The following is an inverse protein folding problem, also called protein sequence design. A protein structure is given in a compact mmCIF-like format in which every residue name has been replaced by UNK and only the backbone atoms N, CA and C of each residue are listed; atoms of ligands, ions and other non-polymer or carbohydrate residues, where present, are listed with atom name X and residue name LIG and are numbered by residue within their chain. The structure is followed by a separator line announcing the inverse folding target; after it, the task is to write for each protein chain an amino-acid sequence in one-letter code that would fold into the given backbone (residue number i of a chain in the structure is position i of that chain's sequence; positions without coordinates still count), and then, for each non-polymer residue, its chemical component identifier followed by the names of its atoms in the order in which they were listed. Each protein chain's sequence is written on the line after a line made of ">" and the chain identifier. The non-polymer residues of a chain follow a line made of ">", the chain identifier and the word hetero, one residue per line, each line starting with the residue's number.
data_IF_076084292864
#
_entry.id   IF_076084292864
#
_cell.length_a   1.000
_cell.length_b   1.000
_cell.length_c   1.000
_cell.angle_alpha   90.00
_cell.angle_beta   90.00
_cell.angle_gamma   90.00
#
_symmetry.space_group_name_H-M   'P 1'
#
loop_
_entity.id
_entity.type
_entity.pdbx_description
1 polymer ?
#
# COMPACT_ATOMS: atom_id res chain seq x y z
N UNK A 1 2.46 23.92 -7.60
CA UNK A 1 1.47 22.89 -7.03
C UNK A 1 1.86 21.57 -6.40
N UNK A 2 0.91 20.87 -5.56
CA UNK A 2 1.47 20.18 -4.91
C UNK A 2 0.72 19.03 -4.75
N UNK A 3 0.31 17.56 -4.54
CA UNK A 3 -0.59 16.68 -4.65
C UNK A 3 -0.24 16.16 -3.00
N UNK A 4 -1.50 16.11 -1.84
CA UNK A 4 -1.48 15.75 -0.90
C UNK A 4 -0.99 14.08 -0.97
N UNK A 5 -0.40 13.53 0.00
CA UNK A 5 -0.10 12.35 0.17
C UNK A 5 -0.44 11.68 1.65
N UNK A 6 -1.12 10.97 1.59
CA UNK A 6 -2.05 10.24 2.67
C UNK A 6 -1.65 8.19 3.18
N UNK A 7 -1.71 8.13 3.83
CA UNK A 7 -2.05 6.93 4.40
C UNK A 7 -3.30 6.56 4.68
N UNK A 8 -3.61 5.80 3.91
CA UNK A 8 -5.10 4.93 3.51
C UNK A 8 -5.14 3.41 4.33
N UNK A 9 -5.72 4.00 5.05
CA UNK A 9 -6.09 2.57 5.58
C UNK A 9 -7.34 1.87 5.48
N UNK A 10 -7.49 0.61 5.25
CA UNK A 10 -8.69 -0.69 5.04
C UNK A 10 -8.54 -1.03 5.74
N UNK A 11 -9.41 -2.01 5.84
CA UNK A 11 -10.24 -3.29 6.49
C UNK A 11 -9.70 -4.33 6.01
N UNK A 12 -8.68 -5.18 6.69
CA UNK A 12 -8.08 -6.31 6.84
C UNK A 12 -7.71 -7.25 7.81
N UNK A 13 -7.12 -8.46 7.69
CA UNK A 13 -7.44 -9.73 8.17
C UNK A 13 -6.14 -9.97 8.36
N UNK A 14 -5.18 -10.25 9.89
CA UNK A 14 -5.13 -10.51 10.73
C UNK A 14 -5.00 -8.56 11.22
N UNK A 15 -4.68 -8.04 10.09
CA UNK A 15 -4.00 -6.38 10.47
C UNK A 15 -4.78 -5.59 9.16
N UNK A 16 -5.44 -4.71 9.33
CA UNK A 16 -5.37 -3.54 8.02
C UNK A 16 -4.57 -3.33 7.20
N UNK A 17 -4.99 -3.53 6.10
CA UNK A 17 -4.29 -2.77 4.76
C UNK A 17 -4.02 -1.34 4.78
N UNK A 18 -2.59 -0.81 4.71
CA UNK A 18 -1.52 0.13 4.54
C UNK A 18 -1.77 0.50 2.79
N UNK A 19 -2.14 1.52 2.56
CA UNK A 19 -1.50 2.07 1.27
C UNK A 19 -0.98 3.98 1.19
N UNK A 20 -0.50 3.92 -0.21
CA UNK A 20 0.13 5.15 0.27
C UNK A 20 -0.87 5.78 -1.14
N UNK A 21 -1.85 7.13 -0.67
CA UNK A 21 -2.88 7.34 -1.56
C UNK A 21 -2.45 8.99 -1.96
N UNK A 22 -2.49 8.97 -2.99
CA UNK A 22 -2.36 10.37 -3.75
C UNK A 22 -3.47 10.85 -3.77
N UNK A 23 -3.73 12.07 -3.50
CA UNK A 23 -4.63 13.05 -4.11
C UNK A 23 -4.59 13.80 -5.49
N UNK A 24 -5.09 13.07 -6.42
CA UNK A 24 -4.49 14.05 -8.10
C UNK A 24 -5.61 14.57 -8.63
N UNK A 25 -6.78 14.22 -8.00
CA UNK A 25 -8.04 15.16 -9.11
C UNK A 25 -8.85 15.93 -7.86
N UNK A 26 -9.44 16.74 -8.40
CA UNK A 26 -10.34 17.85 -7.88
C UNK A 26 -11.77 17.11 -7.22
N UNK A 27 -11.96 16.09 -7.76
CA UNK A 27 -13.00 15.22 -7.12
C UNK A 27 -12.79 14.63 -5.38
N UNK A 28 -11.46 14.58 -5.31
CA UNK A 28 -10.99 13.82 -4.24
C UNK A 28 -10.31 12.44 -4.40
N UNK A 29 -10.08 12.03 -5.73
CA UNK A 29 -10.10 11.08 -6.44
C UNK A 29 -8.34 10.90 -6.79
N UNK A 30 -7.54 9.80 -6.56
CA UNK A 30 -6.18 9.97 -6.90
C UNK A 30 -5.86 8.11 -7.24
N UNK A 31 -4.55 8.65 -6.97
CA UNK A 31 -3.86 6.83 -7.18
C UNK A 31 -3.34 6.43 -5.94
N UNK A 32 -3.84 4.67 -5.73
CA UNK A 32 -3.09 4.05 -4.65
C UNK A 32 -2.04 3.31 -5.16
N UNK A 33 -0.45 3.22 -4.10
CA UNK A 33 0.36 2.50 -4.33
C UNK A 33 0.23 1.58 -3.11
N UNK A 34 0.71 0.35 -3.27
CA UNK A 34 0.15 -0.75 -2.29
C UNK A 34 1.03 -2.02 -2.58
N UNK A 35 0.73 -2.96 -1.59
CA UNK A 35 1.48 -4.38 -1.73
C UNK A 35 0.33 -5.02 -1.37
N UNK A 36 -0.30 -5.95 -2.57
CA UNK A 36 -0.74 -7.02 -2.66
C UNK A 36 -0.84 -8.72 -2.42
N UNK A 37 -1.40 -9.02 -2.12
CA UNK A 37 -1.25 -10.78 -2.11
C UNK A 37 -1.29 -11.15 -0.30
N UNK A 38 -0.85 -12.78 0.01
CA UNK A 38 -1.08 -13.16 1.05
C UNK A 38 0.59 -14.06 1.13
N UNK A 39 0.56 -14.20 2.27
CA UNK A 39 1.63 -14.97 2.72
C UNK A 39 2.09 -16.62 2.29
N UNK A 40 0.99 -16.91 1.62
CA UNK A 40 0.81 -18.38 1.27
C UNK A 40 1.03 -18.39 -0.25
N UNK A 41 0.85 -17.27 -1.05
CA UNK A 41 1.28 -17.27 -2.79
C UNK A 41 2.51 -15.98 -2.65
N UNK A 42 2.93 -15.16 -1.75
CA UNK A 42 3.47 -14.03 -1.89
C UNK A 42 3.11 -12.78 -2.00
N UNK A 43 3.40 -11.46 -2.57
CA UNK A 43 3.14 -10.80 -1.87
C UNK A 43 3.62 -9.39 -3.49
N UNK A 44 2.99 -8.98 -3.91
CA UNK A 44 3.32 -8.15 -5.50
C UNK A 44 2.91 -6.24 -5.17
N UNK A 45 3.93 -5.78 -5.62
CA UNK A 45 3.39 -3.96 -5.90
C UNK A 45 2.00 -4.14 -6.75
N UNK A 46 1.38 -3.07 -6.45
CA UNK A 46 0.44 -3.06 -7.25
C UNK A 46 0.20 -1.20 -7.07
N UNK A 47 -0.41 -1.07 -8.11
CA UNK A 47 -1.02 0.78 -7.87
C UNK A 47 -2.15 0.87 -9.26
N UNK A 48 -2.91 1.37 -9.18
CA UNK A 48 -4.12 1.77 -9.08
C UNK A 48 -4.99 3.13 -9.10
N UNK A 49 -5.68 3.63 -10.09
CA UNK A 49 -6.94 4.84 -10.16
C UNK A 49 -7.62 4.41 -8.51
N UNK A 50 -8.31 5.47 -7.31
CA UNK A 50 -8.95 5.02 -6.45
C UNK A 50 -9.66 6.44 -6.33
N UNK A 51 -10.90 6.15 -6.35
CA UNK A 51 -11.99 7.43 -5.92
C UNK A 51 -11.92 7.86 -4.31
N UNK A 52 -12.23 8.79 -4.19
CA UNK A 52 -12.47 9.30 -2.76
C UNK A 52 -12.69 8.46 -1.41
N UNK A 53 -11.48 8.25 -0.63
CA UNK A 53 -11.91 7.66 0.62
C UNK A 53 -13.43 7.25 1.12
N UNK A 54 -13.93 8.47 0.88
CA UNK A 54 -15.27 8.28 2.10
C UNK A 54 -16.06 7.50 0.96
N UNK A 55 -15.69 6.97 -0.21
CA UNK A 55 -16.62 6.13 -1.39
C UNK A 55 -16.74 4.85 -0.74
N UNK A 56 -15.60 4.07 -0.37
CA UNK A 56 -15.06 3.08 -0.15
C UNK A 56 -15.72 2.62 1.73
N UNK A 57 -16.80 2.06 1.19
CA UNK A 57 -17.10 1.13 2.65
C UNK A 57 -16.22 0.23 3.22
N UNK A 58 -14.70 -0.01 2.47
CA UNK A 58 -13.24 -0.70 3.17
C UNK A 58 -12.45 0.13 3.93
N UNK A 59 -12.91 1.43 3.94
CA UNK A 59 -11.63 3.07 4.19
C UNK A 59 -12.05 2.73 5.42
N UNK A 60 -10.84 2.70 6.33
CA UNK A 60 -11.31 3.03 7.70
C UNK A 60 -10.67 4.18 8.19
N UNK A 61 -10.03 4.94 6.99
CA UNK A 61 -9.61 6.24 7.38
C UNK A 61 -8.16 6.66 6.52
N UNK A 62 -8.09 8.08 6.61
CA UNK A 62 -6.82 9.02 5.64
C UNK A 62 -6.04 9.35 7.13
N UNK A 63 -5.01 9.56 6.79
CA UNK A 63 -3.62 10.13 7.53
C UNK A 63 -3.03 10.64 6.74
N UNK A 64 -2.73 12.00 6.58
CA UNK A 64 -1.87 13.15 5.77
C UNK A 64 -0.52 12.72 6.47
N UNK A 65 0.02 12.21 5.38
CA UNK A 65 1.44 11.82 5.54
C UNK A 65 2.61 12.93 5.21
N UNK A 66 2.43 14.00 3.79
CA UNK A 66 2.74 14.51 3.42
C UNK A 66 2.67 15.34 2.22
N UNK A 67 3.40 16.07 1.38
CA UNK A 67 2.91 16.33 0.41
C UNK A 67 4.09 15.86 -1.03
N UNK A 68 3.31 16.21 -2.27
CA UNK A 68 4.38 15.99 -3.83
C UNK A 68 4.48 16.83 -4.61
N UNK A 69 5.19 17.54 -5.02
CA UNK A 69 5.61 18.89 -5.94
C UNK A 69 4.78 17.59 -6.94
N UNK A 70 4.05 18.22 -8.04
CA UNK A 70 3.14 17.60 -9.11
C UNK A 70 4.06 16.89 -9.84
N UNK A 71 5.73 17.83 -10.42
CA UNK A 71 6.58 17.64 -10.74
C UNK A 71 7.03 15.73 -10.55
N UNK A 72 6.97 15.87 -9.29
CA UNK A 72 7.80 14.85 -9.35
C UNK A 72 6.61 13.64 -8.37
N UNK A 73 5.37 13.80 -8.53
CA UNK A 73 4.65 12.49 -8.44
C UNK A 73 4.80 11.26 -9.26
N UNK A 74 5.71 11.22 -10.43
CA UNK A 74 6.30 10.17 -11.12
C UNK A 74 7.40 9.90 -10.59
N UNK A 75 7.71 9.90 -9.39
CA UNK A 75 9.22 9.54 -8.88
C UNK A 75 8.42 8.69 -7.13
N UNK A 76 7.01 8.80 -6.94
CA UNK A 76 6.67 8.38 -6.23
C UNK A 76 6.19 6.39 -6.17
N UNK A 77 5.88 6.38 -7.62
CA UNK A 77 6.39 4.49 -7.64
C UNK A 77 7.71 3.99 -7.66
N UNK A 78 8.48 4.56 -8.47
CA UNK A 78 9.77 4.19 -8.00
C UNK A 78 10.48 4.33 -6.80
N UNK A 79 10.12 5.32 -6.11
CA UNK A 79 10.53 5.09 -4.33
C UNK A 79 9.49 4.13 -4.02
N UNK A 80 8.49 4.02 -3.82
CA UNK A 80 8.14 2.77 -3.03
C UNK A 80 8.40 1.51 -3.37
N UNK A 81 8.79 1.09 -4.51
CA UNK A 81 9.08 -0.26 -5.19
C UNK A 81 10.57 -0.32 -4.90
N UNK A 82 11.87 0.66 -4.49
CA UNK A 82 13.06 -0.16 -3.34
C UNK A 82 12.62 -0.79 -2.34
N UNK A 83 11.83 -1.12 -1.89
CA UNK A 83 11.73 -2.34 -0.73
C UNK A 83 11.23 -3.35 -1.68
N UNK A 84 11.78 -4.45 -1.46
CA UNK A 84 10.82 -5.36 -2.27
C UNK A 84 10.02 -5.95 -1.10
N UNK A 85 8.69 -6.04 -1.78
CA UNK A 85 7.65 -6.73 -1.19
C UNK A 85 8.02 -8.38 -0.82
N UNK A 86 7.07 -8.56 0.73
CA UNK A 86 7.11 -10.23 1.54
C UNK A 86 7.18 -11.00 0.01
N UNK A 87 8.45 -11.77 0.36
CA UNK A 87 8.40 -13.31 -0.62
C UNK A 87 7.16 -13.91 0.25
N UNK A 88 6.62 -15.27 -0.85
CA UNK A 88 6.20 -16.54 0.01
C UNK A 88 6.82 -16.88 1.25
N UNK A 89 5.99 -17.25 2.31
CA UNK A 89 6.20 -17.63 3.39
C UNK A 89 6.12 -19.05 3.96
N UNK A 90 4.95 -19.63 2.90
CA UNK A 90 4.56 -21.07 3.70
C UNK A 90 4.57 -21.63 2.54
N UNK A 91 4.30 -22.94 2.65
CA UNK A 91 4.23 -23.76 1.85
C UNK A 91 3.24 -24.95 2.49
N UNK A 92 1.78 -24.67 2.07
CA UNK A 92 0.65 -25.11 2.68
C UNK A 92 0.57 -24.75 4.46
N UNK A 93 0.90 -26.02 5.13
CA UNK A 93 0.49 -25.21 6.60
C UNK A 93 2.21 -25.40 7.15
N UNK A 94 3.58 -25.33 6.66
CA UNK A 94 4.86 -25.15 6.32
C UNK A 94 5.15 -24.14 6.24
N UNK A 95 5.80 -23.44 7.29
CA UNK A 95 7.12 -22.05 7.29
C UNK A 95 7.86 -22.31 6.11
N UNK A 96 8.84 -21.67 4.79
CA UNK A 96 9.25 -21.91 4.34
C UNK A 96 10.94 -21.40 4.67
N UNK A 97 10.56 -20.88 5.37
CA UNK A 97 11.80 -20.47 6.15
C UNK A 97 11.45 -19.80 7.59
N UNK A 98 11.40 -20.79 8.96
CA UNK A 98 11.42 -20.79 10.28
C UNK A 98 11.86 -19.24 11.05
N UNK A 99 13.44 -19.09 10.95
CA UNK A 99 14.08 -18.20 11.27
C UNK A 99 13.62 -17.08 10.91
N UNK A 100 12.97 -16.54 9.73
CA UNK A 100 12.97 -14.82 9.00
C UNK A 100 11.38 -14.76 9.71
N UNK A 101 11.26 -13.79 10.60
CA UNK A 101 9.76 -13.07 10.89
C UNK A 101 9.05 -13.48 9.71
N UNK A 102 7.10 -13.29 9.86
CA UNK A 102 6.23 -13.29 9.09
C UNK A 102 6.33 -11.72 8.87
N UNK A 103 6.20 -11.99 7.35
CA UNK A 103 5.91 -10.32 7.02
C UNK A 103 5.18 -9.86 6.27
N UNK A 104 4.44 -8.69 6.25
CA UNK A 104 2.66 -9.08 5.68
C UNK A 104 3.01 -7.34 4.66
N UNK A 105 2.03 -6.66 4.09
CA UNK A 105 1.52 -5.47 3.47
C UNK A 105 2.27 -4.48 4.38
N UNK A 106 1.82 -4.23 5.45
CA UNK A 106 2.46 -3.25 6.45
C UNK A 106 3.85 -3.35 6.62
N UNK A 107 4.56 -4.22 6.51
CA UNK A 107 6.31 -4.51 7.03
C UNK A 107 7.47 -4.40 5.95
N UNK A 108 7.59 -3.09 5.68
CA UNK A 108 8.66 -2.69 4.57
C UNK A 108 10.07 -2.31 5.28
N UNK A 109 10.71 -3.32 5.31
CA UNK A 109 12.22 -3.83 6.09
C UNK A 109 13.08 -4.42 5.43
#
# INVERSE_FOLDING_TARGET
>A
MSYNVYLRETIGAPRNHHAIFVETELDRSGVIFQVVGNIQQGMAFDHKRAGPAEESESCLGLELIGTVKIANFGMIQPTVEIIPPPHKQFNGPTRTNPNVPLRRCQEWT
#
